data_IF_774550329646
#
_entry.id   IF_774550329646
#
_cell.length_a   1.000
_cell.length_b   1.000
_cell.length_c   1.000
_cell.angle_alpha   90.00
_cell.angle_beta   90.00
_cell.angle_gamma   90.00
#
_symmetry.space_group_name_H-M   'P 1'
#
loop_
_entity.id
_entity.type
_entity.pdbx_description
1 polymer ?
#
# COMPACT_ATOMS: atom_id res chain seq x y z
N UNK A 1 12.34 -26.53 13.31
CA UNK A 1 11.60 -24.77 12.97
C UNK A 1 10.13 -24.58 12.98
N UNK A 2 9.43 -23.88 13.20
CA UNK A 2 8.09 -24.18 13.35
C UNK A 2 7.85 -22.98 12.64
N UNK A 3 6.66 -22.64 11.94
CA UNK A 3 6.42 -21.83 11.03
C UNK A 3 5.60 -20.67 11.71
N UNK A 4 5.79 -19.41 11.64
CA UNK A 4 5.29 -18.32 12.29
C UNK A 4 4.07 -18.18 12.30
N UNK A 5 2.91 -18.30 13.39
CA UNK A 5 1.72 -18.43 13.04
C UNK A 5 1.64 -16.79 12.02
N UNK A 6 0.98 -16.60 11.01
CA UNK A 6 -0.14 -15.50 10.71
C UNK A 6 -1.05 -15.05 11.84
N UNK A 7 -1.10 -14.28 12.61
CA UNK A 7 -1.96 -13.59 13.16
C UNK A 7 -2.97 -13.18 12.35
N UNK A 8 -4.23 -13.92 12.11
CA UNK A 8 -5.41 -13.34 11.43
C UNK A 8 -5.66 -12.14 12.17
N UNK A 9 -5.60 -11.21 11.40
CA UNK A 9 -5.95 -9.73 11.46
C UNK A 9 -7.82 -9.93 11.36
N UNK A 10 -8.65 -9.88 12.54
CA UNK A 10 -9.72 -9.69 13.00
C UNK A 10 -10.56 -8.75 13.57
N UNK A 11 -11.83 -7.88 13.38
CA UNK A 11 -12.30 -7.13 14.30
C UNK A 11 -11.66 -7.35 15.52
N UNK A 12 -12.05 -8.32 16.11
CA UNK A 12 -11.48 -8.90 17.74
C UNK A 12 -10.07 -8.80 18.01
N UNK A 13 -9.38 -8.54 17.15
CA UNK A 13 -7.29 -8.61 17.20
C UNK A 13 -7.14 -7.09 16.67
N UNK A 14 -8.15 -6.11 15.79
CA UNK A 14 -7.95 -5.17 15.48
C UNK A 14 -7.66 -4.36 16.52
N UNK A 15 -7.01 -2.99 16.31
CA UNK A 15 -7.12 -1.87 17.07
C UNK A 15 -8.03 -1.01 17.56
N UNK A 16 -8.12 -0.30 18.05
CA UNK A 16 -9.63 0.08 18.51
C UNK A 16 -9.33 1.81 18.77
N UNK A 17 -9.70 2.53 18.35
CA UNK A 17 -9.91 4.07 19.14
C UNK A 17 -11.52 4.55 18.95
N UNK A 18 -11.65 5.43 20.31
CA UNK A 18 -12.92 6.55 20.43
C UNK A 18 -12.94 7.10 19.84
N UNK A 19 -13.65 7.60 18.74
CA UNK A 19 -13.98 8.92 18.44
C UNK A 19 -15.34 9.80 19.28
N UNK A 20 -14.53 11.07 19.67
CA UNK A 20 -15.79 12.16 20.27
C UNK A 20 -15.87 13.00 18.72
N UNK A 21 -17.11 12.71 18.31
CA UNK A 21 -17.67 13.81 17.79
C UNK A 21 -18.47 14.95 17.91
N UNK A 22 -18.40 15.81 17.46
CA UNK A 22 -19.33 17.28 17.63
C UNK A 22 -20.59 16.63 16.90
N UNK A 23 -21.85 17.53 17.47
CA UNK A 23 -23.04 17.63 17.45
C UNK A 23 -23.67 17.05 15.88
N UNK A 24 -24.26 16.10 15.14
CA UNK A 24 -25.13 15.85 13.90
C UNK A 24 -23.74 15.21 13.26
N UNK A 25 -22.38 15.29 13.60
CA UNK A 25 -21.23 14.86 12.60
C UNK A 25 -21.45 13.10 12.73
N UNK A 26 -22.03 12.30 13.67
CA UNK A 26 -22.13 10.87 13.55
C UNK A 26 -23.28 10.66 12.49
N UNK A 27 -24.86 11.14 12.18
CA UNK A 27 -25.53 11.25 11.28
C UNK A 27 -24.79 11.76 10.39
N UNK A 28 -24.54 12.70 9.56
CA UNK A 28 -23.55 12.64 8.76
C UNK A 28 -22.54 11.45 7.96
N UNK A 29 -22.03 11.10 9.16
CA UNK A 29 -21.12 9.97 8.28
C UNK A 29 -21.74 8.81 8.18
N UNK A 30 -23.07 8.84 8.92
CA UNK A 30 -23.96 7.27 8.63
C UNK A 30 -24.71 7.50 7.18
N UNK A 31 -25.23 8.59 6.83
CA UNK A 31 -25.73 8.85 5.68
C UNK A 31 -24.86 8.57 4.49
N UNK A 32 -23.75 9.21 4.43
CA UNK A 32 -22.26 8.95 3.51
C UNK A 32 -22.29 7.60 3.45
N UNK A 33 -22.06 6.88 4.39
CA UNK A 33 -21.58 5.32 4.91
C UNK A 33 -22.78 4.33 3.92
N UNK A 34 -24.23 4.77 4.14
CA UNK A 34 -25.15 4.15 3.44
C UNK A 34 -25.19 3.83 1.82
N UNK A 35 -25.06 5.70 1.65
CA UNK A 35 -24.94 6.22 0.40
C UNK A 35 -23.81 5.64 -0.54
N UNK A 36 -22.72 4.67 0.30
CA UNK A 36 -21.55 4.02 -0.17
C UNK A 36 -21.25 2.94 -0.05
N UNK A 37 -22.61 2.44 0.42
CA UNK A 37 -22.58 1.32 0.45
C UNK A 37 -22.07 0.01 1.15
N UNK A 38 -21.36 1.02 2.60
CA UNK A 38 -20.18 0.66 4.09
C UNK A 38 -20.62 0.54 5.17
N UNK A 39 -19.88 0.21 5.65
CA UNK A 39 -20.55 0.03 6.98
C UNK A 39 -19.51 1.67 7.71
N UNK A 40 -20.29 2.17 8.74
CA UNK A 40 -19.80 3.42 9.09
C UNK A 40 -18.10 3.37 9.91
N UNK A 41 -17.48 2.05 9.79
CA UNK A 41 -16.50 2.45 10.46
C UNK A 41 -15.74 1.77 8.77
N UNK A 42 -15.87 1.42 7.94
CA UNK A 42 -14.98 1.25 6.84
C UNK A 42 -14.93 2.62 5.83
N UNK A 43 -16.47 3.36 6.24
CA UNK A 43 -16.20 5.01 5.97
C UNK A 43 -15.19 5.82 6.43
N UNK A 44 -15.05 5.44 7.62
CA UNK A 44 -13.97 6.58 8.34
C UNK A 44 -12.63 6.08 8.15
N UNK A 45 -12.20 4.74 7.87
CA UNK A 45 -11.20 4.72 7.29
C UNK A 45 -11.06 4.62 6.40
N UNK A 46 -11.62 4.62 5.39
CA UNK A 46 -11.32 5.51 3.85
C UNK A 46 -11.30 6.85 4.06
N UNK A 47 -11.89 7.53 4.68
CA UNK A 47 -11.37 8.87 4.46
C UNK A 47 -10.11 9.24 5.25
N UNK A 48 -10.15 8.51 6.30
CA UNK A 48 -8.80 8.29 7.02
C UNK A 48 -7.84 8.32 6.20
N UNK A 49 -7.75 6.98 5.22
CA UNK A 49 -6.96 6.67 4.13
C UNK A 49 -6.50 7.92 3.08
N UNK A 50 -7.52 8.32 2.62
CA UNK A 50 -7.76 9.43 1.78
C UNK A 50 -7.00 10.61 2.10
N UNK A 51 -7.06 10.65 3.75
CA UNK A 51 -6.43 12.03 4.03
C UNK A 51 -5.37 11.83 4.25
N UNK A 52 -4.30 11.07 4.89
CA UNK A 52 -3.68 10.73 4.95
C UNK A 52 -2.54 10.44 3.86
N UNK A 53 -2.97 10.04 2.81
CA UNK A 53 -2.45 9.62 1.04
C UNK A 53 -2.32 10.92 0.92
N UNK A 54 -3.35 11.92 0.73
CA UNK A 54 -3.27 13.18 0.05
C UNK A 54 -2.20 14.13 1.11
N UNK A 55 -2.10 14.07 2.45
CA UNK A 55 -0.89 14.66 2.76
C UNK A 55 0.49 13.74 2.71
N UNK A 56 0.46 12.81 2.18
CA UNK A 56 2.05 11.84 2.03
C UNK A 56 1.99 11.51 3.65
N UNK A 57 1.71 11.34 4.24
CA UNK A 57 1.45 10.30 5.21
C UNK A 57 1.41 8.93 5.61
N UNK A 58 0.72 8.27 4.95
CA UNK A 58 0.39 6.71 3.92
C UNK A 58 0.92 7.12 2.66
N UNK A 59 2.15 7.60 2.72
CA UNK A 59 2.74 6.97 1.33
C UNK A 59 2.39 6.26 0.74
N UNK A 60 1.64 5.96 -0.35
CA UNK A 60 2.23 5.09 -1.49
C UNK A 60 2.49 3.76 -0.85
N UNK A 61 1.61 2.38 -0.76
CA UNK A 61 2.11 1.15 -1.17
C UNK A 61 3.34 1.19 -1.82
N UNK A 62 4.63 0.67 -2.03
CA UNK A 62 5.54 0.96 -2.46
C UNK A 62 5.59 0.38 -4.37
N UNK A 63 4.70 1.13 -4.51
CA UNK A 63 4.39 1.74 -6.21
C UNK A 63 5.48 2.54 -6.09
N UNK A 64 6.51 2.76 -5.71
CA UNK A 64 7.89 3.69 -6.08
C UNK A 64 7.05 4.96 -7.18
N UNK A 65 6.69 6.38 -6.08
CA UNK A 65 6.68 7.31 -7.32
C UNK A 65 7.89 7.39 -7.78
N UNK A 66 7.54 7.60 -9.02
CA UNK A 66 8.71 7.84 -9.87
C UNK A 66 9.06 9.12 -10.27
N UNK A 67 8.84 10.00 -9.19
CA UNK A 67 8.89 11.54 -9.17
C UNK A 67 9.65 12.01 -7.80
N UNK A 68 9.95 10.20 -7.37
CA UNK A 68 11.35 10.91 -6.02
C UNK A 68 12.63 11.43 -6.76
N UNK A 69 13.01 12.62 -5.99
CA UNK A 69 14.02 13.37 -6.64
C UNK A 69 15.03 12.56 -5.89
N UNK A 70 15.68 11.62 -5.27
CA UNK A 70 16.38 10.39 -5.17
C UNK A 70 16.68 9.11 -6.33
N UNK A 71 15.62 9.39 -6.92
CA UNK A 71 15.80 8.41 -8.06
C UNK A 71 16.96 9.41 -9.68
N UNK A 72 17.66 8.11 -9.54
CA UNK A 72 18.04 8.76 -11.21
C UNK A 72 17.58 8.23 -12.38
N UNK A 73 18.26 9.10 -13.75
CA UNK A 73 17.18 8.84 -14.61
C UNK A 73 17.12 7.71 -15.18
N UNK A 74 17.94 6.72 -14.81
CA UNK A 74 18.28 5.33 -15.19
C UNK A 74 17.28 4.41 -14.34
N UNK A 75 17.08 4.85 -13.10
CA UNK A 75 16.43 4.15 -12.49
C UNK A 75 14.94 4.46 -12.54
N UNK A 76 14.31 5.82 -12.55
CA UNK A 76 13.21 6.27 -13.15
C UNK A 76 12.46 5.42 -14.47
N UNK A 77 13.87 5.53 -15.59
CA UNK A 77 13.45 4.67 -16.73
C UNK A 77 13.40 3.18 -16.70
N UNK A 78 13.82 2.57 -15.87
CA UNK A 78 13.67 0.82 -15.60
C UNK A 78 11.96 1.14 -15.02
N UNK A 79 12.14 1.41 -13.99
CA UNK A 79 10.26 1.71 -13.19
C UNK A 79 9.44 1.98 -14.43
N UNK A 80 9.51 2.84 -15.03
CA UNK A 80 8.92 3.14 -16.34
C UNK A 80 8.48 2.35 -17.46
N UNK A 81 9.40 1.59 -17.65
CA UNK A 81 9.42 0.00 -18.05
C UNK A 81 9.13 -0.72 -17.86
N UNK A 82 9.36 -1.52 -16.09
CA UNK A 82 8.87 -1.97 -15.63
C UNK A 82 7.56 -2.28 -15.69
N UNK A 83 6.19 -1.32 -15.09
CA UNK A 83 5.34 -1.18 -15.23
C UNK A 83 4.23 -1.07 -16.68
N UNK A 84 5.01 -1.09 -17.68
CA UNK A 84 4.37 -1.32 -19.13
C UNK A 84 4.61 -3.07 -19.63
N UNK A 85 5.40 -3.77 -18.86
CA UNK A 85 5.59 -5.28 -18.98
C UNK A 85 4.38 -6.21 -18.09
N UNK A 86 3.96 -7.35 -19.26
CA UNK A 86 3.03 -8.01 -18.43
C UNK A 86 3.66 -8.69 -16.82
N UNK A 87 2.61 -9.06 -16.07
CA UNK A 87 3.27 -9.80 -15.38
C UNK A 87 3.77 -11.20 -15.57
N UNK A 88 4.27 -11.88 -16.66
CA UNK A 88 5.19 -12.84 -16.54
C UNK A 88 6.31 -12.19 -17.07
N UNK A 89 6.42 -11.01 -17.70
CA UNK A 89 7.61 -10.59 -18.04
C UNK A 89 8.75 -9.51 -17.16
N UNK A 90 7.37 -8.74 -16.05
CA UNK A 90 7.87 -8.71 -15.15
C UNK A 90 8.80 -9.75 -14.15
N UNK A 91 7.85 -10.95 -14.38
CA UNK A 91 8.41 -11.90 -13.35
C UNK A 91 9.44 -12.56 -13.43
N UNK A 92 9.36 -12.35 -15.06
CA UNK A 92 11.33 -13.19 -16.04
C UNK A 92 12.39 -12.06 -15.51
N UNK A 93 12.08 -11.05 -15.28
CA UNK A 93 13.17 -9.43 -15.19
C UNK A 93 13.66 -10.10 -14.25
N UNK A 94 12.79 -9.87 -12.77
CA UNK A 94 13.15 -10.14 -11.92
C UNK A 94 13.88 -11.22 -11.39
N UNK A 95 13.63 -12.46 -12.11
CA UNK A 95 14.66 -13.76 -12.03
C UNK A 95 15.67 -13.33 -12.74
N UNK A 96 15.76 -12.46 -13.74
CA UNK A 96 17.03 -12.75 -14.71
C UNK A 96 17.60 -11.52 -13.47
N UNK A 97 17.18 -10.62 -13.29
CA UNK A 97 18.46 -9.49 -12.13
C UNK A 97 18.69 -10.41 -10.88
N UNK A 98 17.85 -11.18 -10.34
CA UNK A 98 18.45 -12.04 -9.24
C UNK A 98 19.50 -13.07 -9.77
N UNK A 99 19.45 -13.91 -10.57
CA UNK A 99 20.27 -14.77 -10.69
C UNK A 99 21.90 -13.97 -10.96
N UNK A 100 21.21 -12.85 -11.88
CA UNK A 100 22.88 -12.19 -12.10
C UNK A 100 23.37 -11.43 -10.65
N UNK A 101 23.18 -11.30 -9.96
CA UNK A 101 23.29 -10.69 -8.74
C UNK A 101 23.43 -11.54 -7.51
N UNK A 102 23.31 -12.87 -7.83
CA UNK A 102 24.24 -14.19 -7.41
C UNK A 102 24.96 -14.41 -7.74
N UNK A 103 25.31 -14.34 -9.45
CA UNK A 103 26.29 -14.93 -9.57
C UNK A 103 27.74 -14.60 -9.35
N UNK A 104 27.29 -12.77 -9.62
CA UNK A 104 28.44 -12.11 -8.93
C UNK A 104 28.87 -11.81 -7.53
N UNK A 105 27.99 -12.11 -6.69
CA UNK A 105 28.38 -12.57 -5.47
C UNK A 105 29.10 -13.89 -4.81
N UNK A 106 29.34 -15.19 -5.95
CA UNK A 106 29.79 -16.12 -5.63
C UNK A 106 31.22 -16.07 -6.41
N UNK A 107 31.14 -15.36 -7.49
CA UNK A 107 32.76 -15.01 -7.78
C UNK A 107 33.50 -13.81 -7.53
N UNK A 108 33.21 -13.62 -5.98
CA UNK A 108 33.87 -12.23 -5.43
C UNK A 108 34.49 -12.90 -4.25
#
# INVERSE_FOLDING_TARGET
>A
MSPMKQATYSSRTADKFVVRLPDGMRNRVQEVAKNHHRSMNSEIIARLEQSLIQEGALGDEPSLRLDSPELSLHERELLQRFRQLSHRQQNALVSLIAHDTELASEES
#
